data_IF_148372164118
#
_entry.id   IF_148372164118
#
_cell.length_a   1.000
_cell.length_b   1.000
_cell.length_c   1.000
_cell.angle_alpha   90.00
_cell.angle_beta   90.00
_cell.angle_gamma   90.00
#
_symmetry.space_group_name_H-M   'P 1'
#
loop_
_entity.id
_entity.type
_entity.pdbx_description
1 polymer ?
#
# COMPACT_ATOMS: atom_id res chain seq x y z
N UNK A 1 -18.50 22.56 -9.80
CA UNK A 1 -18.75 22.12 -11.24
C UNK A 1 -19.75 20.84 -10.99
N UNK A 2 -21.12 21.12 -11.24
CA UNK A 2 -22.15 20.16 -11.68
C UNK A 2 -22.46 20.21 -13.36
N UNK A 3 -21.32 19.55 -13.38
CA UNK A 3 -20.45 19.20 -15.07
C UNK A 3 -21.36 17.95 -15.65
N UNK A 4 -21.95 18.07 -17.05
CA UNK A 4 -22.49 17.35 -17.96
C UNK A 4 -21.28 16.66 -18.39
N UNK A 5 -20.26 15.86 -17.66
CA UNK A 5 -19.02 15.31 -17.89
C UNK A 5 -18.75 14.28 -17.45
N UNK A 6 -17.93 13.41 -17.57
CA UNK A 6 -17.54 12.06 -17.11
C UNK A 6 -16.76 12.27 -15.63
N UNK A 7 -16.91 11.85 -14.82
CA UNK A 7 -16.23 12.21 -13.16
C UNK A 7 -15.00 11.15 -13.79
N UNK A 8 -14.00 12.33 -12.96
CA UNK A 8 -12.90 11.56 -12.70
C UNK A 8 -12.29 9.96 -12.46
N UNK A 9 -12.57 9.03 -12.85
CA UNK A 9 -12.16 7.75 -11.61
C UNK A 9 -10.80 7.46 -11.95
N UNK A 10 -9.86 8.16 -11.76
CA UNK A 10 -9.19 7.47 -11.33
C UNK A 10 -7.46 8.79 -10.99
N UNK A 11 -6.86 8.26 -10.37
CA UNK A 11 -5.38 8.76 -10.04
C UNK A 11 -4.23 8.30 -10.42
N UNK A 12 -3.16 8.95 -11.15
CA UNK A 12 -2.07 8.32 -11.44
C UNK A 12 -0.70 8.46 -10.52
N UNK A 13 -0.44 7.28 -9.93
CA UNK A 13 1.29 7.54 -9.24
C UNK A 13 2.49 7.59 -10.12
N UNK A 14 3.12 7.99 -9.90
CA UNK A 14 4.15 8.18 -10.68
C UNK A 14 5.83 7.65 -9.55
N UNK A 15 6.24 6.44 -10.28
CA UNK A 15 7.04 5.76 -9.47
C UNK A 15 8.26 5.91 -10.56
N UNK A 16 9.52 6.87 -9.64
CA UNK A 16 10.59 7.28 -10.69
C UNK A 16 11.80 6.92 -9.99
N UNK A 17 12.99 7.05 -10.46
CA UNK A 17 14.05 6.91 -10.14
C UNK A 17 14.85 7.74 -9.83
N UNK A 18 16.22 8.42 -9.27
CA UNK A 18 17.13 9.26 -9.65
C UNK A 18 17.30 9.79 -10.87
N UNK A 19 18.14 8.49 -11.55
CA UNK A 19 18.63 8.73 -13.09
C UNK A 19 18.37 7.09 -13.67
N UNK A 20 18.85 7.42 -14.83
CA UNK A 20 18.12 5.89 -15.56
C UNK A 20 19.61 5.00 -15.34
N UNK A 21 20.30 5.49 -14.62
CA UNK A 21 21.37 4.31 -14.19
C UNK A 21 21.34 3.09 -12.87
N UNK A 22 20.08 4.45 -12.23
CA UNK A 22 20.18 3.70 -10.38
C UNK A 22 19.67 2.50 -10.34
N UNK A 23 20.43 2.24 -9.56
CA UNK A 23 20.93 0.80 -8.75
C UNK A 23 20.29 0.50 -7.09
N UNK A 24 20.39 -0.67 -6.71
CA UNK A 24 20.24 -0.49 -5.61
C UNK A 24 18.58 -0.23 -5.17
N UNK A 25 17.47 -0.03 -5.93
CA UNK A 25 16.57 0.40 -5.55
C UNK A 25 15.56 -0.76 -5.22
N UNK A 26 14.88 -0.96 -3.61
CA UNK A 26 13.91 -1.97 -3.47
C UNK A 26 12.57 -2.21 -4.53
N UNK A 27 12.43 -3.25 -4.89
CA UNK A 27 11.12 -3.82 -5.14
C UNK A 27 10.33 -5.04 -4.84
N UNK A 28 9.85 -5.44 -4.05
CA UNK A 28 9.34 -6.42 -3.06
C UNK A 28 8.45 -7.02 -3.93
N UNK A 29 8.54 -7.74 -5.16
CA UNK A 29 7.79 -8.71 -5.88
C UNK A 29 7.07 -9.67 -5.33
N UNK A 30 7.69 -10.46 -4.26
CA UNK A 30 7.36 -11.58 -3.92
C UNK A 30 6.19 -10.62 -2.50
N UNK A 31 6.32 -10.18 -2.27
CA UNK A 31 5.20 -9.56 -1.32
C UNK A 31 4.23 -9.30 -1.60
N UNK A 32 4.53 -7.86 -3.04
CA UNK A 32 3.05 -8.06 -3.99
C UNK A 32 2.48 -9.09 -4.35
N UNK A 33 2.84 -10.29 -5.28
CA UNK A 33 2.38 -11.36 -4.89
C UNK A 33 1.95 -11.98 -3.98
N UNK A 34 2.47 -12.29 -2.66
CA UNK A 34 1.81 -12.75 -1.79
C UNK A 34 0.12 -11.65 -1.16
N UNK A 35 0.60 -10.72 -1.18
CA UNK A 35 -0.58 -9.78 -1.25
C UNK A 35 -1.60 -9.64 -2.34
N UNK A 36 -2.07 -10.45 -3.12
CA UNK A 36 -2.48 -10.72 -5.00
C UNK A 36 -2.43 -11.76 -5.24
N UNK A 37 -2.77 -12.93 -4.12
CA UNK A 37 -3.34 -14.32 -4.40
C UNK A 37 -2.62 -15.08 -5.26
N UNK A 38 -0.95 -14.98 -4.91
CA UNK A 38 0.29 -15.16 -5.70
C UNK A 38 0.20 -14.49 -7.14
N UNK A 39 -0.61 -14.02 -7.67
CA UNK A 39 -0.54 -13.00 -8.62
C UNK A 39 -0.03 -12.13 -8.86
N UNK A 40 1.22 -11.64 -10.36
CA UNK A 40 1.72 -10.63 -10.51
C UNK A 40 0.68 -9.36 -10.09
N UNK A 41 1.12 -8.50 -9.19
CA UNK A 41 0.28 -6.98 -9.25
C UNK A 41 0.00 -6.46 -10.24
N UNK A 42 -0.70 -5.74 -10.98
CA UNK A 42 -0.97 -4.99 -11.99
C UNK A 42 -0.87 -3.78 -12.04
N UNK A 43 -0.58 -3.25 -12.78
CA UNK A 43 0.05 -1.33 -12.39
C UNK A 43 -1.76 -0.64 -12.25
N UNK A 44 -3.21 -1.13 -12.84
CA UNK A 44 -4.70 -0.59 -12.19
C UNK A 44 -4.48 -1.02 -10.94
N UNK A 45 -4.69 -0.45 -10.23
CA UNK A 45 -5.37 -0.75 -8.69
C UNK A 45 -6.43 -0.41 -8.60
N UNK A 46 -7.59 -1.40 -7.85
CA UNK A 46 -8.64 -1.10 -7.30
C UNK A 46 -8.92 -0.74 -5.95
N UNK A 47 -8.56 0.54 -5.63
CA UNK A 47 -8.83 0.78 -4.15
C UNK A 47 -9.64 1.58 -3.77
N UNK A 48 -10.68 1.15 -3.16
CA UNK A 48 -12.13 2.31 -2.28
C UNK A 48 -11.45 3.33 -1.81
N UNK A 49 -12.33 4.29 -2.54
CA UNK A 49 -11.80 5.65 -1.66
C UNK A 49 -11.77 5.70 -0.09
N UNK A 50 -10.91 6.39 0.52
CA UNK A 50 -11.27 6.62 2.24
C UNK A 50 -12.51 7.14 3.15
N UNK A 51 -13.03 6.13 3.11
CA UNK A 51 -14.71 6.46 3.65
C UNK A 51 -14.77 5.38 5.01
N UNK A 52 -16.36 6.06 5.46
CA UNK A 52 -16.60 5.11 6.76
C UNK A 52 -15.28 5.64 7.68
N UNK A 53 -14.98 4.27 8.89
CA UNK A 53 -14.02 4.47 10.17
C UNK A 53 -12.79 4.79 9.67
N UNK A 54 -12.50 4.36 8.13
CA UNK A 54 -10.71 4.64 8.04
C UNK A 54 -11.07 6.26 7.88
N UNK A 55 -11.48 6.85 7.48
CA UNK A 55 -11.97 9.09 7.56
C UNK A 55 -11.92 9.48 8.81
N UNK A 56 -10.99 10.13 9.24
CA UNK A 56 -10.79 10.88 10.15
C UNK A 56 -11.62 11.93 9.80
N UNK A 57 -12.52 11.99 11.17
CA UNK A 57 -13.83 12.90 11.20
C UNK A 57 -13.45 13.95 12.85
N UNK A 58 -14.01 15.36 12.72
CA UNK A 58 -13.40 16.34 13.62
C UNK A 58 -14.67 15.86 14.78
N UNK A 59 -14.87 16.58 15.60
CA UNK A 59 -16.14 16.63 16.74
C UNK A 59 -16.72 16.88 16.58
N UNK A 60 -17.31 17.71 15.44
CA UNK A 60 -18.36 18.25 14.65
C UNK A 60 -18.83 17.02 13.33
N UNK A 61 -18.29 15.67 13.95
CA UNK A 61 -18.39 14.92 12.58
C UNK A 61 -17.84 14.82 11.16
N UNK A 62 -17.30 16.09 11.36
CA UNK A 62 -17.38 16.34 9.38
C UNK A 62 -15.34 15.62 9.46
N UNK A 63 -15.52 15.79 8.11
CA UNK A 63 -13.95 15.20 7.70
C UNK A 63 -12.83 16.25 8.12
N UNK A 64 -11.83 15.78 9.05
CA UNK A 64 -10.63 16.60 9.00
C UNK A 64 -9.87 17.12 7.89
N UNK A 65 -9.58 16.42 6.65
CA UNK A 65 -8.93 16.38 5.55
C UNK A 65 -10.16 16.24 4.46
N UNK A 66 -9.64 16.74 3.50
CA UNK A 66 -10.85 16.87 2.36
C UNK A 66 -10.36 15.85 1.16
N UNK A 67 -9.02 15.24 0.98
CA UNK A 67 -8.73 14.43 0.39
C UNK A 67 -7.34 13.66 1.11
N UNK A 68 -8.10 12.48 2.19
CA UNK A 68 -7.76 11.88 2.95
C UNK A 68 -7.17 10.97 1.85
N UNK A 69 -6.09 9.92 1.49
CA UNK A 69 -5.44 8.68 1.16
C UNK A 69 -5.76 7.47 1.53
N UNK A 70 -6.38 6.38 1.34
CA UNK A 70 -7.06 5.26 1.70
C UNK A 70 -5.94 4.32 2.52
N UNK A 71 -5.54 3.64 3.53
CA UNK A 71 -4.24 2.99 3.84
C UNK A 71 -4.22 1.90 3.16
N UNK A 72 -4.69 1.16 2.10
CA UNK A 72 -4.82 0.64 1.61
C UNK A 72 -4.03 0.91 0.02
N UNK A 73 -3.67 2.45 -0.12
CA UNK A 73 -2.91 2.93 -1.44
C UNK A 73 -1.61 2.67 -0.52
N UNK A 74 -0.91 3.39 0.38
CA UNK A 74 0.03 3.52 1.17
C UNK A 74 0.40 2.18 1.48
N UNK A 75 -0.29 1.24 2.03
CA UNK A 75 0.20 -0.15 2.49
C UNK A 75 1.06 -1.08 1.26
N UNK A 76 -0.19 -0.81 -0.07
CA UNK A 76 0.94 -1.32 -1.47
C UNK A 76 1.91 -0.54 -2.21
N UNK A 77 2.19 0.91 -1.65
CA UNK A 77 3.06 1.16 -2.02
C UNK A 77 4.24 1.25 -1.06
N UNK A 78 4.37 1.05 0.60
CA UNK A 78 5.49 0.76 1.09
C UNK A 78 5.82 -0.48 0.85
N UNK A 79 4.84 -1.45 0.91
CA UNK A 79 5.21 -2.82 0.50
C UNK A 79 6.31 -3.25 -0.56
N UNK A 80 5.52 -2.12 -1.79
CA UNK A 80 6.22 -2.51 -2.72
C UNK A 80 7.88 -1.79 -2.83
N UNK A 81 8.01 -0.82 -2.04
CA UNK A 81 9.76 -0.06 -2.19
C UNK A 81 10.48 0.06 -0.93
N UNK A 82 9.45 -0.87 0.16
CA UNK A 82 10.62 -0.21 1.48
C UNK A 82 10.64 -1.73 2.13
N UNK A 83 11.45 -1.76 2.97
CA UNK A 83 11.76 -3.20 4.24
C UNK A 83 10.79 -2.46 5.40
N UNK A 84 10.92 -3.23 6.19
CA UNK A 84 11.11 -3.24 7.94
C UNK A 84 12.14 -2.42 8.07
N UNK A 85 12.25 -1.32 9.09
CA UNK A 85 13.47 -0.28 9.29
C UNK A 85 13.98 0.73 8.57
N UNK A 86 13.28 0.29 7.30
CA UNK A 86 13.38 1.52 6.43
C UNK A 86 13.00 2.88 6.67
N UNK A 87 13.62 4.45 6.20
CA UNK A 87 12.58 5.23 6.74
C UNK A 87 11.84 5.75 5.63
N UNK A 88 10.95 6.17 6.01
CA UNK A 88 9.61 6.83 4.87
C UNK A 88 9.76 8.27 5.03
N UNK A 89 9.71 9.22 3.97
CA UNK A 89 9.40 10.57 4.39
C UNK A 89 7.91 11.05 3.63
N UNK A 90 7.58 11.90 4.05
CA UNK A 90 5.95 12.39 3.40
C UNK A 90 6.54 13.79 3.60
N UNK A 91 6.80 14.65 2.14
CA UNK A 91 6.35 15.69 2.76
C UNK A 91 5.60 16.70 2.60
N UNK A 92 4.39 15.64 2.24
CA UNK A 92 3.10 16.18 2.72
C UNK A 92 1.84 15.49 3.85
N UNK A 93 2.12 15.62 4.87
CA UNK A 93 1.91 14.18 5.33
C UNK A 93 0.61 14.19 5.20
N UNK A 94 -0.29 15.77 5.66
CA UNK A 94 -2.14 15.58 5.90
C UNK A 94 -2.37 15.20 6.84
N UNK A 95 -2.89 14.33 7.27
CA UNK A 95 -3.97 13.36 8.21
C UNK A 95 -2.48 12.16 8.60
N UNK A 96 -1.97 11.86 8.23
CA UNK A 96 -0.49 11.12 8.45
C UNK A 96 -0.99 9.88 7.74
N UNK A 97 -1.32 9.40 6.92
CA UNK A 97 -1.70 8.31 6.75
C UNK A 97 -0.80 7.68 6.02
N UNK A 98 0.31 8.22 5.79
CA UNK A 98 1.65 7.60 5.29
C UNK A 98 2.34 7.24 6.65
N UNK A 99 2.47 7.79 7.69
CA UNK A 99 2.86 7.61 8.83
C UNK A 99 2.42 6.74 9.69
N UNK A 100 1.00 6.39 9.63
CA UNK A 100 0.03 5.53 10.20
C UNK A 100 -0.03 4.26 9.57
N UNK A 101 0.57 3.99 8.23
CA UNK A 101 0.66 3.18 7.50
C UNK A 101 2.10 2.19 7.78
N UNK A 102 3.08 3.02 7.37
CA UNK A 102 5.06 3.06 7.31
C UNK A 102 4.38 2.24 9.41
N UNK A 103 4.57 2.92 10.17
CA UNK A 103 4.68 2.38 11.63
C UNK A 103 3.66 1.01 11.61
N UNK A 104 2.71 0.83 11.23
CA UNK A 104 1.95 -0.14 11.19
C UNK A 104 2.79 -1.52 10.53
N UNK A 105 3.51 -1.11 9.28
CA UNK A 105 4.44 -2.01 8.59
C UNK A 105 5.93 -2.03 9.36
N UNK A 106 6.31 -1.18 10.14
CA UNK A 106 7.24 -1.57 11.41
C UNK A 106 8.64 -0.69 10.11
N UNK A 107 8.41 0.17 9.91
CA UNK A 107 8.75 1.38 9.11
C UNK A 107 9.51 2.92 9.94
N UNK A 108 10.76 3.27 9.99
CA UNK A 108 10.55 4.72 10.36
C UNK A 108 9.92 5.85 9.73
N UNK A 109 9.43 6.55 10.13
CA UNK A 109 9.24 7.61 9.08
C UNK A 109 8.96 9.08 9.47
N UNK A 110 9.13 9.89 8.87
CA UNK A 110 9.08 11.77 8.75
C UNK A 110 8.32 12.39 8.22
N UNK A 111 7.28 13.09 8.68
CA UNK A 111 6.35 13.38 7.77
C UNK A 111 5.92 15.35 7.98
N UNK A 112 6.25 15.97 7.29
CA UNK A 112 6.37 17.34 6.83
C UNK A 112 4.46 17.70 6.59
N UNK A 113 4.38 18.87 7.58
CA UNK A 113 2.83 19.51 7.45
C UNK A 113 2.69 21.01 8.21
N UNK A 114 2.42 21.80 7.33
CA UNK A 114 1.96 23.04 7.72
C UNK A 114 1.23 23.07 8.47
N UNK A 115 0.31 23.02 8.25
CA UNK A 115 -1.35 23.20 8.71
C UNK A 115 -1.27 22.32 10.17
N UNK A 116 -0.88 23.38 11.31
CA UNK A 116 -1.14 22.76 12.41
C UNK A 116 -2.29 21.96 12.94
N UNK A 117 -3.30 21.87 12.53
CA UNK A 117 -4.80 21.26 12.77
C UNK A 117 -4.28 19.51 12.38
N UNK A 118 -4.18 20.04 11.03
CA UNK A 118 -3.58 18.26 9.98
C UNK A 118 -2.46 17.77 10.81
N UNK A 119 -1.58 18.75 11.05
CA UNK A 119 -0.07 17.71 11.78
C UNK A 119 -0.55 17.21 13.21
N UNK A 120 -1.64 18.01 14.07
CA UNK A 120 -1.95 17.51 15.41
C UNK A 120 -2.66 15.97 15.20
N UNK A 121 -3.67 16.15 13.92
CA UNK A 121 -4.67 15.01 13.23
C UNK A 121 -3.71 13.74 13.18
N UNK A 122 -2.75 13.96 12.49
CA UNK A 122 -1.23 13.42 12.22
C UNK A 122 -0.70 12.51 13.27
N UNK A 123 -0.39 13.39 13.97
CA UNK A 123 0.22 13.21 15.44
C UNK A 123 -0.39 11.98 16.07
N UNK A 124 -1.86 12.22 16.33
CA UNK A 124 -2.59 11.37 16.90
C UNK A 124 -2.86 10.34 16.37
N UNK A 125 -3.56 10.79 15.39
CA UNK A 125 -3.47 8.91 13.94
C UNK A 125 -2.29 8.10 14.54
N UNK A 126 -1.38 8.66 14.58
CA UNK A 126 0.18 7.79 13.90
C UNK A 126 0.66 7.17 15.79
N UNK A 127 0.38 7.67 16.55
CA UNK A 127 0.33 7.54 18.24
C UNK A 127 -0.58 6.82 18.11
N UNK A 128 -1.64 6.36 17.77
CA UNK A 128 -2.72 5.55 18.22
C UNK A 128 -2.67 3.96 17.11
N UNK A 129 -1.94 3.84 16.03
CA UNK A 129 -1.32 3.06 15.53
C UNK A 129 -0.27 1.89 16.65
N UNK A 130 -0.81 0.38 16.36
CA UNK A 130 0.11 -0.65 16.58
C UNK A 130 0.65 -0.91 15.53
N UNK A 131 2.35 -1.70 16.07
CA UNK A 131 2.83 -2.45 14.92
C UNK A 131 2.27 -3.59 14.40
N UNK A 132 2.31 -3.75 13.22
CA UNK A 132 2.37 -5.55 12.89
C UNK A 132 3.03 -5.79 13.69
N UNK A 133 3.10 -7.23 13.96
CA UNK A 133 3.91 -8.74 14.65
C UNK A 133 4.54 -8.89 13.93
N UNK A 134 6.22 -8.82 14.18
CA UNK A 134 7.12 -9.18 12.94
C UNK A 134 7.15 -10.76 12.03
N UNK A 135 5.94 -11.55 12.81
CA UNK A 135 5.78 -12.95 12.31
C UNK A 135 4.55 -12.77 11.20
N UNK A 136 3.88 -11.87 11.43
CA UNK A 136 2.86 -11.55 10.05
C UNK A 136 3.49 -10.73 9.41
N UNK A 137 5.12 -10.04 9.37
CA UNK A 137 5.38 -9.60 8.36
C UNK A 137 6.25 -10.51 7.42
N UNK A 138 6.51 -11.39 8.31
CA UNK A 138 7.60 -12.20 7.28
C UNK A 138 6.78 -12.82 6.31
N UNK A 139 5.70 -13.22 5.54
CA UNK A 139 5.53 -13.99 4.04
C UNK A 139 5.39 -12.45 3.23
N UNK A 140 5.68 -11.35 3.53
CA UNK A 140 6.61 -10.33 2.53
C UNK A 140 7.32 -9.98 2.39
N UNK A 141 8.56 -10.64 3.42
CA UNK A 141 10.02 -9.93 3.61
C UNK A 141 10.60 -11.44 3.03
N UNK A 142 10.49 -12.23 2.50
CA UNK A 142 11.12 -14.06 2.20
C UNK A 142 10.18 -14.04 0.68
N UNK A 143 11.55 -14.33 0.21
CA UNK A 143 11.57 -15.03 -0.93
C UNK A 143 10.43 -16.16 -0.92
N UNK A 144 9.56 -16.60 -2.02
CA UNK A 144 9.25 -17.61 -1.61
C UNK A 144 10.27 -19.08 -1.90
N UNK A 145 9.84 -19.83 -0.28
CA UNK A 145 11.74 -21.40 -0.19
C UNK A 145 10.14 -22.31 -0.98
N UNK A 146 9.01 -22.44 -1.55
CA UNK A 146 8.35 -23.78 -2.38
C UNK A 146 8.92 -23.32 -3.67
N UNK A 147 9.32 -24.25 -4.11
CA UNK A 147 9.54 -24.89 -5.87
C UNK A 147 8.11 -24.02 -6.49
N UNK A 148 8.36 -23.62 -7.29
CA UNK A 148 7.30 -23.24 -8.53
C UNK A 148 6.89 -24.44 -9.07
N UNK A 149 5.64 -25.19 -8.91
CA UNK A 149 5.45 -26.20 -9.75
C UNK A 149 5.10 -25.54 -10.84
N UNK A 150 5.33 -26.89 -12.01
CA UNK A 150 5.42 -26.00 -13.09
C UNK A 150 3.70 -26.30 -13.63
N UNK A 151 3.28 -25.93 -14.53
CA UNK A 151 1.78 -25.88 -14.81
C UNK A 151 1.42 -27.25 -15.37
N UNK A 152 2.66 -27.59 -16.34
CA UNK A 152 2.79 -29.54 -16.63
C UNK A 152 2.60 -30.53 -15.59
N UNK A 153 3.29 -30.14 -14.67
CA UNK A 153 3.34 -30.75 -13.33
C UNK A 153 1.94 -30.95 -12.54
N UNK A 154 1.07 -30.01 -12.62
CA UNK A 154 0.06 -30.17 -12.30
C UNK A 154 -1.01 -30.42 -12.56
N UNK A 155 -0.86 -31.11 -14.29
CA UNK A 155 -1.72 -31.69 -15.12
C UNK A 155 -1.24 -33.07 -15.03
N UNK A 156 0.04 -33.45 -14.68
CA UNK A 156 0.52 -34.56 -14.62
C UNK A 156 0.02 -35.12 -13.59
N UNK A 157 -0.35 -34.59 -12.20
CA UNK A 157 -0.62 -34.82 -11.32
C UNK A 157 -2.06 -35.08 -11.01
N UNK A 158 -2.82 -34.82 -12.12
CA UNK A 158 -4.33 -34.78 -12.23
C UNK A 158 -4.95 -33.57 -11.07
N UNK A 159 -4.60 -32.51 -10.56
CA UNK A 159 -4.63 -31.51 -9.99
C UNK A 159 -5.67 -30.76 -10.85
N UNK A 160 -5.19 -30.27 -12.02
CA UNK A 160 -6.15 -30.18 -13.53
C UNK A 160 -6.03 -30.23 -14.25
N UNK A 161 -7.47 -30.15 -15.05
CA UNK A 161 -7.15 -31.01 -16.55
C UNK A 161 -6.71 -29.94 -17.93
N UNK A 162 -6.53 -30.62 -18.72
CA UNK A 162 -6.49 -29.80 -20.23
C UNK A 162 -7.76 -29.13 -20.31
N UNK A 163 -7.03 -27.71 -20.46
CA UNK A 163 -8.47 -27.18 -21.14
C UNK A 163 -9.03 -26.70 -19.87
N UNK A 164 -8.87 -26.35 -18.56
CA UNK A 164 -9.68 -25.78 -17.77
C UNK A 164 -9.13 -24.66 -17.95
N UNK A 165 -9.95 -23.64 -17.59
CA UNK A 165 -9.81 -21.88 -17.47
C UNK A 165 -10.05 -22.02 -15.91
N UNK A 166 -8.73 -21.20 -16.04
CA UNK A 166 -8.37 -21.09 -14.23
C UNK A 166 -8.44 -19.67 -13.97
N UNK A 167 -9.38 -19.09 -14.97
CA UNK A 167 -10.57 -17.68 -14.18
C UNK A 167 -11.41 -17.15 -15.46
#
# INVERSE_FOLDING_TARGET
FRGRRFTNAHETMIWAARDEKAKGYTFNYEALKAANEDVQARSDWLIPLCTGDERLKGSDGKKVHPTQKPEGLLARVLLSSSKPGDLVIDPFNGTGTTGAVAKRLGRSYIGFERDKTYAKAAEARIAAVEPLPEASLAPFMTAREAPRVAFSELIERGMIMPGTKLF
#
